data_IF_471432703711
#
_entry.id   IF_471432703711
#
_cell.length_a   1.000
_cell.length_b   1.000
_cell.length_c   1.000
_cell.angle_alpha   90.00
_cell.angle_beta   90.00
_cell.angle_gamma   90.00
#
_symmetry.space_group_name_H-M   'P 1'
#
loop_
_entity.id
_entity.type
_entity.pdbx_description
1 polymer ?
#
# COMPACT_ATOMS: atom_id res chain seq x y z
N UNK A 1 -8.50 6.90 23.07
CA UNK A 1 -7.87 7.85 22.23
C UNK A 1 -7.17 7.40 21.10
N UNK A 2 -6.92 8.06 19.95
CA UNK A 2 -6.63 7.62 18.29
C UNK A 2 -5.26 8.42 18.41
N UNK A 3 -4.11 7.42 18.04
CA UNK A 3 -3.12 8.00 17.74
C UNK A 3 -2.60 8.21 16.38
N UNK A 4 -2.57 9.55 15.36
CA UNK A 4 -2.32 9.19 13.99
C UNK A 4 -0.75 9.39 13.57
N UNK A 5 -0.23 8.92 12.73
CA UNK A 5 1.35 9.17 12.49
C UNK A 5 1.25 9.52 11.29
N UNK A 6 2.44 10.42 11.06
CA UNK A 6 2.43 10.92 9.81
C UNK A 6 3.57 11.08 9.81
N UNK A 7 3.82 10.23 8.34
CA UNK A 7 5.75 10.61 8.17
C UNK A 7 5.28 11.75 6.81
N UNK A 8 6.60 12.67 7.37
CA UNK A 8 6.82 13.83 6.45
C UNK A 8 8.15 14.04 6.00
N UNK A 9 8.32 13.92 4.59
CA UNK A 9 9.51 14.45 3.62
C UNK A 9 9.42 15.15 2.61
N UNK A 10 9.79 16.65 2.90
CA UNK A 10 9.54 17.84 1.52
C UNK A 10 8.81 17.51 0.96
N UNK A 11 7.50 17.63 2.42
CA UNK A 11 5.39 17.59 1.40
C UNK A 11 5.30 19.23 2.05
N UNK A 12 6.21 20.10 1.89
CA UNK A 12 5.45 21.95 2.15
C UNK A 12 4.36 22.17 0.91
N UNK A 13 4.26 21.50 0.14
CA UNK A 13 3.05 22.09 -1.06
C UNK A 13 1.16 20.89 -0.10
N UNK A 14 2.10 19.93 0.32
CA UNK A 14 0.64 19.41 0.65
C UNK A 14 0.45 18.98 2.32
N UNK A 15 1.31 19.00 3.38
CA UNK A 15 1.06 18.60 4.63
C UNK A 15 0.04 19.77 5.10
N UNK A 16 -0.22 20.78 4.95
CA UNK A 16 -1.12 21.80 5.35
C UNK A 16 -2.97 21.09 5.06
N UNK A 17 -2.76 20.62 3.62
CA UNK A 17 -4.30 20.12 3.19
C UNK A 17 -4.40 18.77 4.10
N UNK A 18 -3.67 17.89 4.31
CA UNK A 18 -3.46 16.92 4.85
C UNK A 18 -4.24 16.92 6.55
N UNK A 19 -3.01 17.89 7.55
CA UNK A 19 -3.22 18.49 8.74
C UNK A 19 -4.69 18.87 8.40
N UNK A 20 -5.34 19.82 8.06
CA UNK A 20 -6.55 20.43 7.66
C UNK A 20 -7.56 19.26 7.12
N UNK A 21 -7.29 18.24 7.05
CA UNK A 21 -8.65 17.13 6.51
C UNK A 21 -8.39 16.55 8.35
N UNK A 22 -7.60 16.37 9.11
CA UNK A 22 -7.39 15.65 9.87
C UNK A 22 -8.32 16.34 11.20
N UNK A 23 -7.91 17.64 10.76
CA UNK A 23 -8.18 18.34 12.06
C UNK A 23 -9.82 18.57 11.57
N UNK A 24 -10.27 18.37 10.61
CA UNK A 24 -11.82 18.59 10.37
C UNK A 24 -12.28 17.06 10.78
N UNK A 25 -11.69 16.36 11.88
CA UNK A 25 -12.73 14.91 12.20
C UNK A 25 -13.69 14.98 12.97
N UNK A 26 -14.82 14.67 12.94
CA UNK A 26 -15.89 14.66 13.77
C UNK A 26 -15.46 13.64 15.26
N UNK A 27 -14.66 12.90 15.00
CA UNK A 27 -13.91 12.07 16.24
C UNK A 27 -13.04 13.24 16.97
N UNK A 28 -13.06 13.54 18.19
CA UNK A 28 -12.71 14.48 18.77
C UNK A 28 -10.97 14.45 19.79
N UNK A 29 -11.48 12.98 19.73
CA UNK A 29 -10.17 12.28 20.96
C UNK A 29 -9.07 11.56 20.08
N UNK A 30 -7.78 12.60 19.42
CA UNK A 30 -6.98 11.96 18.52
C UNK A 30 -5.68 13.26 19.06
N UNK A 31 -4.59 12.41 18.75
CA UNK A 31 -3.33 13.16 18.72
C UNK A 31 -2.90 12.97 17.28
N UNK A 32 -2.23 13.88 16.60
CA UNK A 32 -1.53 13.71 15.11
C UNK A 32 0.27 13.52 15.98
N UNK A 33 0.66 12.85 15.42
CA UNK A 33 2.31 12.71 15.44
C UNK A 33 2.65 12.75 14.01
N UNK A 34 3.65 14.12 13.91
CA UNK A 34 4.11 14.23 12.71
C UNK A 34 5.96 14.11 12.68
N UNK A 35 5.92 13.10 12.31
CA UNK A 35 7.71 13.14 12.24
C UNK A 35 8.36 13.32 10.47
N UNK A 36 8.69 14.33 10.52
CA UNK A 36 9.86 15.19 9.84
C UNK A 36 10.94 14.49 9.97
N UNK A 37 10.75 13.67 8.58
CA UNK A 37 12.57 12.80 8.25
C UNK A 37 13.78 13.55 7.40
N UNK A 38 13.63 14.44 8.13
CA UNK A 38 15.33 15.21 7.40
C UNK A 38 14.28 16.30 6.81
N UNK A 39 13.12 17.11 6.68
CA UNK A 39 12.75 17.31 5.56
C UNK A 39 13.50 19.22 5.25
N UNK A 40 13.88 19.35 3.85
CA UNK A 40 14.91 20.52 3.27
C UNK A 40 14.43 21.83 2.90
N UNK A 41 13.20 21.24 2.89
CA UNK A 41 12.27 22.63 2.16
C UNK A 41 11.31 23.09 3.68
N UNK A 42 10.12 23.71 3.54
CA UNK A 42 9.48 24.70 5.10
C UNK A 42 8.95 23.88 5.18
N UNK A 43 8.13 22.45 5.02
CA UNK A 43 7.65 21.43 5.77
C UNK A 43 7.46 21.15 7.35
N UNK A 44 8.76 21.71 7.95
CA UNK A 44 9.15 21.47 9.34
C UNK A 44 8.13 22.93 10.17
N UNK A 45 8.76 24.10 9.36
CA UNK A 45 8.08 25.41 9.66
C UNK A 45 6.59 25.40 9.40
N UNK A 46 5.67 25.02 8.28
CA UNK A 46 4.14 24.17 8.45
C UNK A 46 3.82 23.80 9.87
N UNK A 47 4.23 22.66 9.68
CA UNK A 47 3.71 21.52 10.86
C UNK A 47 3.72 22.70 12.09
N UNK A 48 5.20 23.15 12.34
CA UNK A 48 5.75 23.95 13.98
C UNK A 48 4.53 24.92 13.70
N UNK A 49 4.05 25.77 12.50
CA UNK A 49 3.09 26.57 13.00
C UNK A 49 1.53 26.03 13.02
N UNK A 50 1.52 24.76 12.92
CA UNK A 50 0.28 24.36 13.14
C UNK A 50 -0.28 23.55 14.24
N UNK A 51 1.21 22.97 14.78
CA UNK A 51 1.01 22.09 16.13
C UNK A 51 1.39 23.77 17.30
N UNK A 52 1.62 25.21 16.75
CA UNK A 52 1.47 26.57 17.97
C UNK A 52 -0.36 26.37 18.12
N UNK A 53 -1.14 26.42 17.12
CA UNK A 53 -2.28 26.44 17.08
C UNK A 53 -3.32 25.44 17.32
N UNK A 54 -2.79 24.18 17.64
CA UNK A 54 -3.77 23.07 17.96
C UNK A 54 -2.84 21.91 18.81
N UNK A 55 -3.42 21.69 20.00
CA UNK A 55 -2.14 20.96 20.59
C UNK A 55 -2.42 19.73 20.68
N UNK A 56 -3.50 19.03 19.60
CA UNK A 56 -3.27 17.86 19.47
C UNK A 56 -2.16 17.52 18.47
N UNK A 57 -1.26 18.25 17.63
CA UNK A 57 -0.37 18.19 16.83
C UNK A 57 0.81 17.85 17.50
N UNK A 58 1.76 17.02 17.56
CA UNK A 58 3.36 17.06 18.09
C UNK A 58 4.27 16.67 16.86
N UNK A 59 5.01 17.80 16.71
CA UNK A 59 6.17 17.53 15.90
C UNK A 59 7.62 16.74 16.41
N UNK A 60 7.79 15.98 15.37
CA UNK A 60 9.18 14.79 15.98
C UNK A 60 10.12 15.05 14.74
N UNK A 61 11.15 15.81 14.62
CA UNK A 61 12.05 15.63 13.87
C UNK A 61 13.06 14.84 13.88
N UNK A 62 13.59 13.99 12.68
CA UNK A 62 14.69 12.73 12.58
C UNK A 62 15.79 13.46 11.63
N UNK A 63 16.90 12.65 11.28
CA UNK A 63 17.51 12.78 10.03
C UNK A 63 17.24 11.93 9.03
N UNK A 64 16.90 12.06 7.90
CA UNK A 64 16.45 11.20 6.58
C UNK A 64 16.67 9.70 6.92
N UNK A 65 15.88 8.59 7.10
CA UNK A 65 15.47 7.79 7.47
C UNK A 65 15.04 6.58 6.75
N UNK A 66 14.21 7.34 6.23
CA UNK A 66 13.22 6.39 5.18
C UNK A 66 11.85 6.74 5.76
N UNK A 67 10.76 6.33 4.92
CA UNK A 67 9.42 6.81 5.69
C UNK A 67 9.18 5.57 6.72
N UNK A 68 9.52 4.00 6.74
CA UNK A 68 9.40 3.04 7.75
C UNK A 68 9.75 3.53 8.93
N UNK A 69 11.07 4.32 8.95
CA UNK A 69 12.06 4.48 10.16
C UNK A 69 10.97 5.89 10.95
N UNK A 70 10.37 6.71 10.14
CA UNK A 70 9.72 7.60 10.51
C UNK A 70 8.28 7.26 10.89
N UNK A 71 7.61 6.05 10.57
CA UNK A 71 6.41 5.45 11.01
C UNK A 71 6.68 4.84 12.17
N UNK A 72 7.80 4.18 12.24
CA UNK A 72 8.68 3.36 13.75
C UNK A 72 8.60 4.50 14.54
N UNK A 73 9.21 5.82 14.12
CA UNK A 73 9.54 6.50 15.42
C UNK A 73 8.11 7.10 15.76
N UNK A 74 6.98 7.39 15.18
CA UNK A 74 5.53 8.02 15.22
C UNK A 74 5.15 6.53 16.47
N UNK A 75 5.07 5.77 15.94
CA UNK A 75 4.66 4.63 16.89
C UNK A 75 4.96 4.56 18.27
N UNK A 76 6.44 4.68 18.42
CA UNK A 76 7.56 4.88 19.92
C UNK A 76 6.78 6.31 20.49
N UNK A 77 6.45 7.39 19.90
CA UNK A 77 5.43 8.52 20.64
C UNK A 77 4.16 8.51 20.82
N UNK A 78 3.39 7.78 20.35
CA UNK A 78 1.70 7.10 19.81
C UNK A 78 1.46 6.87 21.83
N UNK A 79 0.29 7.25 22.38
CA UNK A 79 0.03 7.29 23.45
C UNK A 79 -1.32 6.50 23.33
N UNK A 80 -2.21 6.54 22.03
CA UNK A 80 -3.44 6.20 21.86
C UNK A 80 -3.71 5.16 22.19
N UNK A 81 -4.65 4.35 22.44
CA UNK A 81 -4.90 2.97 22.48
C UNK A 81 -5.47 2.30 21.00
N UNK A 82 -5.30 3.45 20.00
CA UNK A 82 -5.69 2.48 18.49
C UNK A 82 -4.56 3.90 17.68
N UNK A 83 -3.86 3.24 16.68
CA UNK A 83 -2.81 3.28 15.86
C UNK A 83 -3.54 4.05 14.46
N UNK A 84 -3.51 5.08 13.96
CA UNK A 84 -3.93 5.00 12.27
C UNK A 84 -2.27 5.66 11.66
N UNK A 85 -2.41 5.37 10.54
CA UNK A 85 -1.02 5.96 9.65
C UNK A 85 -2.38 6.85 8.36
N UNK A 86 -1.30 7.88 7.93
CA UNK A 86 -1.65 9.01 6.89
C UNK A 86 -0.80 9.43 6.11
N UNK A 87 -0.18 9.16 5.27
CA UNK A 87 0.62 10.22 4.21
C UNK A 87 0.30 11.66 4.11
N UNK A 88 1.75 12.34 4.24
CA UNK A 88 1.49 13.58 4.00
C UNK A 88 0.96 14.48 3.03
N UNK A 89 0.80 13.50 2.02
CA UNK A 89 0.18 13.86 0.77
C UNK A 89 -1.30 13.71 0.21
N UNK A 90 -1.91 12.92 1.16
CA UNK A 90 -3.66 12.17 1.17
C UNK A 90 -3.72 12.99 2.07
N UNK A 91 -5.61 13.09 1.99
CA UNK A 91 -6.55 13.48 2.88
C UNK A 91 -7.45 12.45 3.63
N UNK A 92 -8.03 12.49 4.61
CA UNK A 92 -9.69 11.73 4.48
C UNK A 92 -10.63 12.44 4.97
N UNK A 93 -11.77 11.66 4.59
CA UNK A 93 -13.15 12.03 4.76
C UNK A 93 -13.14 12.65 6.09
N UNK A 94 -14.36 13.65 6.70
CA UNK A 94 -14.63 13.77 8.17
C UNK A 94 -14.90 13.09 8.80
N UNK A 95 -15.74 11.98 8.17
CA UNK A 95 -16.23 10.94 9.41
C UNK A 95 -14.97 9.60 9.68
N UNK A 96 -14.03 10.45 9.11
CA UNK A 96 -13.28 8.75 8.75
C UNK A 96 -12.78 7.95 10.09
N UNK A 97 -12.45 8.52 11.42
CA UNK A 97 -11.97 8.52 11.97
C UNK A 97 -12.94 7.73 13.09
N UNK A 98 -14.51 8.40 13.26
CA UNK A 98 -15.54 8.18 13.80
C UNK A 98 -16.05 6.43 13.43
N UNK A 99 -16.17 6.44 11.77
CA UNK A 99 -16.31 5.46 10.92
C UNK A 99 -15.37 3.75 11.31
N UNK A 100 -14.47 4.22 10.73
CA UNK A 100 -13.35 3.34 11.53
C UNK A 100 -13.45 2.69 12.68
N UNK A 101 -13.82 3.91 14.26
CA UNK A 101 -13.93 3.28 15.55
C UNK A 101 -15.59 2.53 15.82
N UNK A 102 -16.15 2.72 15.02
CA UNK A 102 -17.43 2.36 14.99
C UNK A 102 -17.36 0.66 14.80
N UNK A 103 -16.31 0.44 13.87
CA UNK A 103 -16.05 -1.41 13.62
C UNK A 103 -15.24 -1.98 14.34
N UNK A 104 -14.63 -1.07 15.01
CA UNK A 104 -13.50 -1.73 16.17
C UNK A 104 -14.21 -2.63 16.91
N UNK A 105 -13.38 -3.73 17.58
CA UNK A 105 -13.48 -4.69 17.97
C UNK A 105 -12.18 -5.47 18.45
N UNK A 106 -12.18 -5.64 19.91
CA UNK A 106 -10.85 -6.44 19.94
C UNK A 106 -10.98 -7.94 19.00
N UNK A 107 -9.75 -7.72 18.27
CA UNK A 107 -9.56 -8.96 17.17
C UNK A 107 -10.23 -8.44 15.99
N UNK A 108 -10.34 -7.44 16.10
CA UNK A 108 -10.93 -6.93 14.43
C UNK A 108 -9.91 -6.16 13.69
N UNK A 109 -9.79 -5.97 12.18
CA UNK A 109 -9.12 -4.70 11.82
C UNK A 109 -10.29 -3.78 10.58
N UNK A 110 -10.48 -2.71 11.63
CA UNK A 110 -11.38 -1.83 10.65
C UNK A 110 -10.59 -1.22 9.68
N UNK A 111 -11.67 -1.23 8.08
CA UNK A 111 -10.55 -0.49 7.35
C UNK A 111 -11.54 0.02 6.35
N UNK A 112 -11.31 1.32 5.87
CA UNK A 112 -12.56 2.04 5.46
C UNK A 112 -11.82 2.32 3.18
N UNK A 113 -12.56 2.60 2.75
CA UNK A 113 -12.67 3.14 1.47
C UNK A 113 -11.04 3.80 0.97
N UNK A 114 -10.92 3.63 -0.03
CA UNK A 114 -9.74 4.34 -0.38
C UNK A 114 -10.06 4.83 -2.31
N UNK A 115 -10.61 6.19 -1.77
CA UNK A 115 -10.69 7.16 -3.46
C UNK A 115 -9.27 7.35 -4.29
N UNK A 116 -8.86 7.19 -5.04
CA UNK A 116 -7.75 7.88 -5.72
C UNK A 116 -8.14 9.40 -6.56
N UNK A 117 -7.41 10.38 -5.81
CA UNK A 117 -7.78 11.47 -6.42
C UNK A 117 -6.46 11.68 -7.88
N UNK A 118 -7.03 11.33 -9.20
CA UNK A 118 -6.19 11.58 -10.29
C UNK A 118 -7.22 12.98 -10.96
N UNK A 119 -7.74 13.47 -10.10
CA UNK A 119 -8.16 14.62 -10.84
C UNK A 119 -9.74 14.38 -11.63
N UNK A 120 -10.33 13.22 -11.77
CA UNK A 120 -11.57 13.22 -12.58
C UNK A 120 -12.48 12.29 -11.08
N UNK A 121 -11.93 12.35 -10.21
CA UNK A 121 -12.88 12.05 -9.16
C UNK A 121 -13.04 10.69 -8.97
N UNK A 122 -12.59 9.72 -10.21
CA UNK A 122 -12.95 8.19 -9.72
C UNK A 122 -13.01 7.73 -8.31
N UNK A 123 -13.63 6.96 -7.81
CA UNK A 123 -13.74 6.00 -7.07
C UNK A 123 -13.03 4.55 -7.15
N UNK A 124 -12.02 4.33 -6.45
CA UNK A 124 -10.93 2.95 -7.30
C UNK A 124 -11.91 2.01 -6.70
N UNK A 125 -12.58 1.99 -5.72
CA UNK A 125 -13.22 0.38 -5.14
C UNK A 125 -14.38 0.82 -4.16
N UNK A 126 -15.21 0.19 -4.34
CA UNK A 126 -16.66 -0.35 -3.65
C UNK A 126 -16.08 -1.59 -3.01
N UNK A 127 -15.29 -1.91 -1.39
CA UNK A 127 -15.62 -2.86 -0.99
C UNK A 127 -16.92 -3.46 -0.29
N UNK A 128 -16.75 -4.89 -0.52
CA UNK A 128 -18.19 -5.58 0.36
C UNK A 128 -18.46 -4.87 1.51
N UNK A 129 -19.21 -4.86 2.04
CA UNK A 129 -19.85 -4.13 3.43
C UNK A 129 -18.65 -5.50 4.63
N UNK A 130 -18.44 -6.79 4.50
CA UNK A 130 -17.62 -7.13 5.73
C UNK A 130 -16.76 -8.52 4.79
N UNK A 131 -15.76 -8.96 5.32
CA UNK A 131 -14.94 -10.02 5.05
C UNK A 131 -14.65 -10.54 6.43
N UNK A 132 -15.53 -11.72 6.66
CA UNK A 132 -14.80 -12.48 8.32
C UNK A 132 -13.71 -13.55 7.64
N UNK A 133 -12.73 -13.12 8.08
CA UNK A 133 -11.52 -14.29 8.01
C UNK A 133 -11.31 -15.17 8.53
N UNK A 134 -11.42 -16.42 8.01
CA UNK A 134 -11.02 -17.75 8.91
C UNK A 134 -9.22 -16.92 9.42
N UNK A 135 -8.60 -16.96 10.20
CA UNK A 135 -7.41 -16.73 10.76
C UNK A 135 -6.68 -18.14 10.28
N UNK A 136 -6.89 -19.15 9.56
CA UNK A 136 -5.83 -19.84 9.44
C UNK A 136 -6.03 -20.04 7.61
N UNK A 137 -7.02 -19.26 6.96
CA UNK A 137 -6.68 -19.15 5.39
C UNK A 137 -6.98 -17.79 5.01
N UNK A 138 -6.54 -16.77 6.48
CA UNK A 138 -5.88 -15.37 5.90
C UNK A 138 -5.16 -14.77 5.10
N UNK A 139 -4.35 -15.36 4.71
CA UNK A 139 -3.41 -14.55 3.13
C UNK A 139 -4.61 -14.74 2.34
N UNK A 140 -5.09 -15.86 1.97
CA UNK A 140 -5.82 -16.06 0.67
C UNK A 140 -7.31 -15.30 0.50
N UNK A 141 -7.81 -15.30 1.41
CA UNK A 141 -9.52 -14.75 1.74
C UNK A 141 -9.40 -13.06 1.58
N UNK A 142 -8.09 -12.68 1.88
CA UNK A 142 -8.02 -11.34 2.14
C UNK A 142 -7.23 -10.86 0.72
N UNK A 143 -6.22 -11.56 0.52
CA UNK A 143 -5.59 -11.34 -0.89
C UNK A 143 -6.46 -11.23 -1.80
N UNK A 144 -7.39 -12.41 -2.15
CA UNK A 144 -8.34 -12.72 -3.01
C UNK A 144 -9.30 -11.56 -3.20
N UNK A 145 -9.68 -11.24 -1.68
CA UNK A 145 -10.83 -10.06 -1.98
C UNK A 145 -10.51 -9.19 -2.33
N UNK A 146 -9.03 -8.38 -1.55
CA UNK A 146 -8.96 -7.25 -2.29
C UNK A 146 -7.49 -6.97 -3.23
N UNK A 147 -6.71 -8.11 -3.71
CA UNK A 147 -5.78 -7.85 -5.03
C UNK A 147 -5.74 -7.21 -5.88
N UNK A 148 -6.99 -7.18 -6.17
CA UNK A 148 -7.06 -6.04 -7.44
C UNK A 148 -7.17 -4.70 -7.31
N UNK A 149 -7.29 -4.30 -5.59
CA UNK A 149 -7.84 -2.87 -5.38
C UNK A 149 -6.98 -1.89 -4.72
N UNK A 150 -5.44 -2.79 -4.04
CA UNK A 150 -4.49 -2.34 -3.25
C UNK A 150 -4.64 -1.62 -2.34
N UNK A 151 -6.05 -1.83 -1.76
CA UNK A 151 -6.48 -1.50 -0.35
C UNK A 151 -6.00 -1.93 0.79
N UNK A 152 -6.17 -3.92 0.71
CA UNK A 152 -5.28 -4.79 1.30
C UNK A 152 -4.21 -4.07 1.89
N UNK A 153 -3.06 -3.73 1.21
CA UNK A 153 -1.77 -3.55 1.62
C UNK A 153 -1.45 -1.95 2.12
N UNK A 154 -1.96 -0.81 2.03
CA UNK A 154 -1.87 0.38 2.93
C UNK A 154 -2.34 0.15 4.01
N UNK A 155 -1.27 0.98 5.09
CA UNK A 155 -1.31 0.94 6.56
C UNK A 155 -2.50 2.09 6.75
N UNK A 156 -2.63 2.98 5.88
CA UNK A 156 -3.37 4.57 6.01
C UNK A 156 -4.59 4.56 6.04
N UNK A 157 -5.48 3.08 5.59
CA UNK A 157 -6.93 3.28 5.49
C UNK A 157 -7.69 2.59 6.90
N UNK A 158 -7.13 2.55 8.11
CA UNK A 158 -6.84 1.49 8.70
C UNK A 158 -7.08 1.77 9.89
N UNK A 159 -7.56 1.59 11.81
CA UNK A 159 -7.15 1.52 12.71
C UNK A 159 -6.32 0.13 13.25
N UNK A 160 -5.11 0.56 13.98
CA UNK A 160 -4.30 -0.73 14.55
C UNK A 160 -4.79 -0.68 16.21
N UNK A 161 -4.32 -1.93 16.43
CA UNK A 161 -4.80 -2.08 18.46
C UNK A 161 -3.33 -1.53 18.76
N UNK A 162 -2.93 -0.48 19.58
CA UNK A 162 -1.72 -0.46 19.98
C UNK A 162 -1.39 -1.27 21.11
N UNK A 163 -2.19 -2.25 21.25
CA UNK A 163 -1.62 -3.28 22.36
C UNK A 163 -1.37 -4.39 21.67
N UNK A 164 -1.99 -4.92 21.31
CA UNK A 164 -1.41 -5.78 19.77
C UNK A 164 -0.14 -5.56 18.92
N UNK A 165 -0.40 -4.34 18.71
CA UNK A 165 1.35 -3.55 18.16
C UNK A 165 2.30 -3.76 19.21
N UNK A 166 3.02 -3.57 19.94
CA UNK A 166 3.40 -3.82 21.11
C UNK A 166 3.49 -5.11 21.76
N UNK A 167 2.44 -5.52 21.83
CA UNK A 167 2.64 -7.17 22.33
C UNK A 167 3.50 -8.09 21.31
N UNK A 168 3.55 -7.65 20.31
CA UNK A 168 3.79 -8.41 19.07
C UNK A 168 5.14 -7.93 18.66
N UNK A 169 5.44 -7.08 19.23
CA UNK A 169 6.84 -5.85 18.66
C UNK A 169 6.54 -5.74 17.43
N UNK A 170 5.57 -5.29 16.51
CA UNK A 170 5.44 -4.91 15.35
C UNK A 170 6.12 -3.65 14.74
N UNK A 171 6.48 -3.49 13.98
CA UNK A 171 7.10 -2.61 13.42
C UNK A 171 7.37 -2.39 11.71
N UNK A 172 7.21 -1.44 11.07
CA UNK A 172 7.73 -1.42 9.35
C UNK A 172 9.09 -1.90 9.01
N UNK A 173 9.26 -2.33 8.52
CA UNK A 173 10.97 -2.93 7.89
C UNK A 173 11.55 -1.79 7.04
N UNK A 174 12.30 -0.95 7.78
CA UNK A 174 13.24 -0.66 7.58
C UNK A 174 14.01 -0.57 5.91
N UNK A 175 14.42 -1.47 5.85
CA UNK A 175 15.24 -1.90 4.96
C UNK A 175 14.57 -2.48 3.86
N UNK A 176 13.48 -2.06 3.73
CA UNK A 176 12.47 -1.87 2.32
C UNK A 176 12.13 -0.85 2.49
N UNK A 177 11.87 -0.54 0.91
CA UNK A 177 11.86 0.78 0.19
C UNK A 177 10.37 0.42 -0.30
N UNK A 178 9.95 -0.69 -0.61
CA UNK A 178 8.35 -0.90 -1.48
C UNK A 178 8.10 -2.32 -0.54
N UNK A 179 6.92 -2.49 0.17
CA UNK A 179 6.09 -3.60 0.36
C UNK A 179 5.77 -3.37 1.63
N UNK A 180 6.68 -2.62 2.68
CA UNK A 180 7.01 -2.51 3.79
C UNK A 180 5.14 -2.28 4.94
N UNK A 181 4.26 -1.33 3.93
CA UNK A 181 2.92 -1.27 4.63
C UNK A 181 2.48 -2.78 4.68
N UNK A 182 2.63 -3.83 3.32
CA UNK A 182 2.08 -5.09 2.78
C UNK A 182 2.39 -5.55 4.06
N UNK A 183 3.70 -5.89 4.40
CA UNK A 183 4.78 -6.82 5.48
C UNK A 183 4.12 -6.63 6.93
N UNK A 184 3.55 -5.32 7.52
CA UNK A 184 3.16 -4.92 8.47
C UNK A 184 1.50 -5.10 8.67
N UNK A 185 0.98 -4.98 7.69
CA UNK A 185 -0.47 -5.45 8.00
C UNK A 185 -0.51 -6.73 8.28
N UNK A 186 0.08 -7.56 7.06
CA UNK A 186 -0.05 -8.87 7.34
C UNK A 186 0.18 -9.65 8.42
N UNK A 187 1.51 -9.10 9.44
CA UNK A 187 2.18 -9.69 10.15
C UNK A 187 0.79 -8.64 11.74
N UNK A 188 0.03 -7.84 11.38
CA UNK A 188 -0.86 -7.74 11.84
C UNK A 188 -1.64 -8.28 12.28
N UNK A 189 -2.58 -8.69 11.28
CA UNK A 189 -4.24 -9.40 10.61
C UNK A 189 -3.76 -11.20 10.73
N UNK A 190 -2.87 -11.46 11.55
CA UNK A 190 -2.49 -13.04 12.48
C UNK A 190 -3.26 -13.10 13.55
N UNK A 191 -3.41 -11.77 13.95
CA UNK A 191 -3.77 -11.36 15.00
C UNK A 191 -5.08 -11.27 15.56
N UNK A 192 -5.79 -11.05 14.45
CA UNK A 192 -7.09 -10.46 14.22
C UNK A 192 -7.76 -11.79 13.84
N UNK A 193 -9.09 -11.74 14.17
CA UNK A 193 -10.24 -12.90 13.96
C UNK A 193 -11.51 -12.27 12.50
N UNK A 194 -11.24 -11.14 12.41
CA UNK A 194 -12.24 -10.38 11.48
C UNK A 194 -11.66 -9.36 11.01
N UNK A 195 -11.78 -8.73 9.68
CA UNK A 195 -11.72 -7.74 9.03
C UNK A 195 -13.06 -7.04 8.79
N UNK A 196 -13.13 -5.75 9.04
CA UNK A 196 -14.94 -5.19 8.50
C UNK A 196 -13.93 -3.84 8.18
N UNK A 197 -15.14 -3.71 7.27
CA UNK A 197 -15.01 -2.83 6.12
C UNK A 197 -16.04 -1.66 5.63
N UNK A 198 -15.57 -0.34 5.85
CA UNK A 198 -16.52 0.29 5.39
C UNK A 198 -16.58 1.31 4.14
N UNK A 199 -17.73 1.92 3.52
CA UNK A 199 -17.35 2.40 2.57
C UNK A 199 -18.22 3.73 3.04
N UNK A 200 -18.35 3.92 4.21
CA UNK A 200 -18.69 5.63 4.58
C UNK A 200 -17.92 6.37 5.14
N UNK A 201 -16.69 5.87 5.14
CA UNK A 201 -15.51 6.90 5.28
C UNK A 201 -14.19 6.75 4.42
N UNK A 202 -14.15 7.14 3.77
CA UNK A 202 -12.99 7.56 2.57
C UNK A 202 -11.42 7.86 3.09
N UNK A 203 -10.66 7.30 2.65
CA UNK A 203 -9.09 7.69 2.28
C UNK A 203 -8.54 8.26 0.81
N UNK A 204 -8.30 9.77 1.15
CA UNK A 204 -8.32 10.27 -0.24
C UNK A 204 -6.51 10.13 -0.78
N UNK A 205 -6.23 9.11 -1.45
CA UNK A 205 -5.24 9.15 -2.16
C UNK A 205 -4.67 10.15 -3.15
N UNK A 206 -3.75 10.43 -2.56
CA UNK A 206 -3.77 11.59 -3.85
C UNK A 206 -2.22 11.47 -4.70
N UNK A 207 -2.72 11.37 -6.14
CA UNK A 207 -1.64 10.59 -6.79
C UNK A 207 -0.77 11.85 -7.56
N UNK A 208 0.27 12.66 -6.85
CA UNK A 208 1.01 13.24 -7.08
C UNK A 208 2.32 13.04 -8.43
N UNK A 209 2.42 13.75 -9.01
CA UNK A 209 3.66 13.58 -10.24
C UNK A 209 4.85 13.34 -9.92
N UNK A 210 5.35 13.56 -8.22
CA UNK A 210 6.56 13.03 -8.34
C UNK A 210 6.20 11.76 -6.88
N UNK A 211 5.06 11.41 -6.68
CA UNK A 211 5.04 10.37 -5.73
C UNK A 211 6.01 9.20 -5.75
N UNK A 212 6.33 8.51 -4.48
CA UNK A 212 7.72 7.56 -4.63
C UNK A 212 6.92 6.33 -5.75
N UNK A 213 5.74 6.26 -5.86
CA UNK A 213 5.30 5.17 -6.72
C UNK A 213 5.90 5.41 -8.28
N UNK A 214 6.00 7.14 -8.71
CA UNK A 214 6.11 7.15 -10.09
C UNK A 214 7.39 7.48 -10.30
N UNK A 215 8.16 7.27 -8.87
CA UNK A 215 9.70 7.05 -9.23
C UNK A 215 10.39 6.67 -10.22
N UNK A 216 11.03 6.70 -10.85
CA UNK A 216 12.09 6.50 -12.26
C UNK A 216 13.00 4.90 -11.50
N UNK A 217 12.85 4.40 -10.53
CA UNK A 217 13.45 3.35 -10.08
C UNK A 217 13.42 1.94 -10.31
N UNK A 218 13.99 1.16 -10.22
CA UNK A 218 13.97 -0.45 -10.64
C UNK A 218 13.56 -0.84 -9.43
N UNK A 219 12.24 -1.72 -9.26
CA UNK A 219 12.25 -2.36 -7.64
C UNK A 219 12.16 -3.36 -7.39
N UNK A 220 13.10 -4.28 -8.78
CA UNK A 220 12.76 -5.83 -8.61
C UNK A 220 13.39 -6.21 -7.45
N UNK A 221 14.49 -5.52 -7.36
CA UNK A 221 15.20 -5.94 -5.90
C UNK A 221 14.25 -6.08 -4.70
N UNK A 222 13.63 -4.92 -4.38
CA UNK A 222 12.58 -4.62 -3.15
C UNK A 222 11.19 -5.69 -3.01
N UNK A 223 10.82 -6.25 -4.18
CA UNK A 223 9.55 -7.32 -4.75
C UNK A 223 10.64 -8.50 -4.02
N UNK A 224 11.67 -8.42 -4.80
CA UNK A 224 12.25 -9.97 -4.33
C UNK A 224 12.64 -10.12 -3.14
N UNK A 225 12.90 -9.00 -1.96
CA UNK A 225 13.15 -9.22 -0.71
C UNK A 225 11.97 -9.80 -0.30
N UNK A 226 10.86 -8.76 -0.39
CA UNK A 226 9.28 -9.09 -0.27
C UNK A 226 9.01 -10.30 -0.47
N UNK A 227 9.03 -11.11 -1.73
CA UNK A 227 8.69 -12.32 -1.92
C UNK A 227 9.29 -13.32 -1.24
N UNK A 228 10.81 -13.40 -0.69
CA UNK A 228 11.55 -14.13 -0.15
C UNK A 228 10.81 -14.26 1.51
N UNK A 229 10.52 -13.07 2.07
CA UNK A 229 9.83 -13.10 3.76
C UNK A 229 8.54 -13.39 3.54
N UNK A 230 7.98 -13.26 2.36
CA UNK A 230 6.57 -13.98 2.25
C UNK A 230 6.26 -15.40 2.71
N UNK A 231 7.42 -16.32 1.55
CA UNK A 231 8.04 -17.88 1.41
C UNK A 231 8.40 -18.32 2.57
N UNK A 232 9.42 -17.33 3.18
CA UNK A 232 9.98 -17.54 4.65
C UNK A 232 9.22 -17.11 5.47
N UNK A 233 8.35 -17.68 5.92
CA UNK A 233 7.71 -17.57 7.22
C UNK A 233 8.65 -17.28 8.86
N UNK A 234 9.34 -16.20 9.15
CA UNK A 234 9.91 -15.89 10.35
C UNK A 234 8.95 -16.58 11.64
N UNK A 235 8.83 -17.19 12.04
CA UNK A 235 8.03 -17.63 13.19
C UNK A 235 6.52 -16.93 13.20
N UNK A 236 6.37 -15.87 12.78
CA UNK A 236 5.62 -14.71 12.87
C UNK A 236 4.31 -14.50 12.09
N UNK A 237 4.64 -15.12 10.51
CA UNK A 237 4.20 -14.85 9.24
C UNK A 237 3.25 -16.14 8.82
N UNK A 238 2.09 -16.71 8.36
CA UNK A 238 1.45 -17.76 8.49
C UNK A 238 2.22 -17.63 6.43
N UNK A 239 2.39 -19.18 6.03
CA UNK A 239 2.47 -19.81 5.20
C UNK A 239 1.73 -19.34 3.89
N UNK A 240 2.06 -18.08 3.02
CA UNK A 240 1.28 -17.70 2.02
C UNK A 240 1.14 -18.65 0.62
N UNK A 241 -0.41 -19.55 0.42
CA UNK A 241 -0.12 -19.86 -0.58
C UNK A 241 0.31 -19.91 -1.99
N UNK A 242 1.28 -20.68 -2.24
CA UNK A 242 2.49 -20.23 -3.63
C UNK A 242 1.10 -19.83 -5.03
N UNK A 243 0.05 -20.38 -5.15
CA UNK A 243 -0.72 -19.45 -6.14
C UNK A 243 -1.00 -17.82 -5.44
N UNK A 244 -1.26 -17.86 -4.65
CA UNK A 244 -1.56 -16.55 -4.36
C UNK A 244 -0.44 -15.50 -4.19
N UNK A 245 0.90 -16.46 -3.93
CA UNK A 245 2.69 -15.22 -4.50
C UNK A 245 2.21 -15.35 -6.03
N UNK A 246 2.31 -16.63 -6.61
CA UNK A 246 2.12 -16.09 -8.02
C UNK A 246 1.57 -15.36 -8.37
N UNK A 247 -0.05 -14.59 -8.13
CA UNK A 247 -0.57 -13.82 -8.53
C UNK A 247 -0.54 -12.62 -7.83
N UNK A 248 0.42 -12.47 -7.14
CA UNK A 248 1.48 -11.05 -6.54
C UNK A 248 2.47 -10.73 -6.69
N UNK A 249 3.37 -11.85 -7.05
CA UNK A 249 4.62 -11.77 -7.88
C UNK A 249 4.04 -10.86 -9.42
N UNK A 250 3.30 -11.57 -10.38
CA UNK A 250 2.21 -10.86 -11.71
C UNK A 250 2.62 -10.01 -11.40
N UNK A 251 1.28 -9.23 -10.56
CA UNK A 251 1.09 -7.82 -9.83
C UNK A 251 2.17 -7.10 -9.83
N UNK A 252 3.22 -7.56 -9.14
CA UNK A 252 4.72 -7.03 -9.09
C UNK A 252 4.91 -6.63 -10.20
N UNK A 253 5.34 -7.68 -11.03
CA UNK A 253 5.84 -7.88 -12.39
C UNK A 253 5.69 -6.80 -13.09
N UNK A 254 4.15 -6.63 -12.94
CA UNK A 254 3.05 -5.71 -13.93
C UNK A 254 3.66 -3.87 -13.64
N UNK A 255 3.72 -3.95 -12.20
CA UNK A 255 4.07 -2.73 -11.35
C UNK A 255 5.29 -1.89 -12.43
N UNK A 256 6.66 -3.20 -12.17
CA UNK A 256 8.25 -2.72 -12.41
C UNK A 256 8.29 -2.53 -14.11
N UNK A 257 7.53 -3.28 -15.07
CA UNK A 257 7.41 -3.61 -16.21
C UNK A 257 6.82 -1.96 -16.56
N UNK A 258 6.16 -1.86 -16.11
CA UNK A 258 5.59 -0.68 -16.82
C UNK A 258 6.01 0.59 -15.95
N UNK A 259 7.19 0.53 -15.00
CA UNK A 259 7.72 1.62 -14.46
C UNK A 259 8.81 1.96 -15.78
N UNK A 260 8.81 3.23 -15.49
CA UNK A 260 9.11 4.32 -16.42
C UNK A 260 10.92 3.97 -16.48
N UNK A 261 11.41 3.96 -15.48
CA UNK A 261 12.89 2.89 -15.43
C UNK A 261 12.96 1.93 -16.33
N UNK A 262 12.03 1.19 -16.59
CA UNK A 262 12.24 -0.26 -17.35
C UNK A 262 11.40 0.21 -18.78
N UNK A 263 10.47 0.60 -18.73
CA UNK A 263 9.77 0.61 -19.76
C UNK A 263 10.34 1.58 -21.05
N UNK A 264 10.75 2.69 -20.52
CA UNK A 264 11.77 3.97 -21.40
C UNK A 264 12.89 3.25 -21.93
N UNK A 265 13.37 2.10 -21.85
CA UNK A 265 14.58 1.92 -21.66
C UNK A 265 15.10 1.50 -23.45
N UNK A 266 16.05 1.86 -23.67
CA UNK A 266 16.16 1.49 -25.48
C UNK A 266 16.61 0.00 -25.35
N UNK A 267 15.71 -1.10 -26.26
CA UNK A 267 15.49 -2.10 -26.52
C UNK A 267 17.07 -3.10 -25.97
N UNK A 268 18.37 -2.56 -26.35
CA UNK A 268 19.26 -3.45 -26.05
C UNK A 268 19.12 -3.28 -24.60
N UNK A 269 19.27 -2.44 -23.62
CA UNK A 269 19.26 -2.07 -22.18
C UNK A 269 18.17 -2.74 -21.88
N UNK A 270 16.83 -2.67 -22.39
CA UNK A 270 15.69 -3.62 -21.91
C UNK A 270 16.35 -5.20 -22.29
N UNK A 271 16.84 -5.25 -22.82
CA UNK A 271 16.93 -7.18 -23.13
C UNK A 271 18.02 -7.73 -22.10
N UNK A 272 19.12 -6.87 -21.84
CA UNK A 272 19.85 -7.07 -20.83
C UNK A 272 19.52 -6.97 -19.76
N UNK A 273 18.65 -6.07 -19.04
CA UNK A 273 18.03 -6.05 -18.37
C UNK A 273 16.79 -6.99 -17.89
N UNK A 274 16.17 -7.35 -18.77
CA UNK A 274 15.20 -9.02 -19.18
C UNK A 274 16.09 -10.19 -18.70
N UNK A 275 17.04 -10.46 -19.21
CA UNK A 275 17.95 -11.57 -19.23
C UNK A 275 18.19 -11.91 -17.37
N UNK A 276 18.66 -10.79 -16.39
CA UNK A 276 18.87 -10.61 -15.48
C UNK A 276 17.12 -10.87 -14.42
N UNK A 277 16.26 -10.34 -15.05
CA UNK A 277 15.01 -10.44 -14.19
C UNK A 277 14.64 -11.70 -14.24
N UNK A 278 14.82 -12.52 -15.58
CA UNK A 278 14.82 -13.88 -15.65
C UNK A 278 14.92 -14.73 -14.75
N UNK A 279 16.16 -14.26 -14.13
CA UNK A 279 16.48 -15.37 -12.84
C UNK A 279 16.34 -15.28 -11.73
N UNK A 280 15.28 -14.23 -11.74
CA UNK A 280 14.78 -14.28 -10.26
C UNK A 280 13.65 -14.56 -9.66
N UNK A 281 13.08 -14.88 -8.15
CA UNK A 281 12.24 -15.80 -7.55
C UNK A 281 11.43 -15.11 -7.89
N UNK A 282 10.59 -14.03 -7.84
CA UNK A 282 9.96 -13.33 -8.66
C UNK A 282 9.45 -13.45 -9.79
N UNK A 283 10.20 -13.44 -11.17
CA UNK A 283 9.96 -13.83 -12.03
C UNK A 283 9.63 -14.92 -12.21
N UNK A 284 9.97 -16.07 -11.34
CA UNK A 284 9.76 -17.37 -11.51
C UNK A 284 8.20 -17.83 -11.33
N UNK A 285 7.86 -16.93 -9.97
CA UNK A 285 6.83 -16.89 -8.67
C UNK A 285 5.68 -16.54 -9.77
N UNK A 286 5.82 -15.30 -10.58
CA UNK A 286 4.99 -14.87 -11.86
C UNK A 286 4.46 -15.32 -12.82
N UNK A 287 5.51 -16.25 -13.46
CA UNK A 287 5.01 -16.65 -14.34
C UNK A 287 4.56 -18.16 -14.06
N UNK A 288 4.14 -18.63 -12.84
CA UNK A 288 3.39 -20.06 -12.35
C UNK A 288 1.93 -19.14 -12.37
N UNK A 289 1.56 -17.81 -12.10
CA UNK A 289 0.16 -17.51 -11.74
C UNK A 289 -0.76 -18.01 -13.01
N UNK A 290 -1.96 -18.39 -12.33
CA UNK A 290 -3.35 -19.17 -12.83
C UNK A 290 -3.98 -18.70 -12.28
N UNK A 291 -5.54 -18.22 -12.61
CA UNK A 291 -6.59 -17.74 -12.27
C UNK A 291 -7.24 -18.43 -10.85
N UNK A 292 -7.40 -17.70 -9.96
CA UNK A 292 -7.24 -17.98 -8.43
C UNK A 292 -9.10 -18.45 -8.31
N UNK A 293 -9.92 -19.04 -7.34
CA UNK A 293 -11.15 -19.38 -7.27
C UNK A 293 -12.06 -18.06 -7.93
N UNK A 294 -11.93 -16.38 -7.09
CA UNK A 294 -12.35 -15.49 -6.99
C UNK A 294 -11.51 -14.47 -7.33
N UNK A 295 -10.64 -14.68 -8.27
CA UNK A 295 -9.52 -13.45 -8.79
C UNK A 295 -9.29 -14.38 -10.50
N UNK A 296 -9.62 -13.75 -11.56
CA UNK A 296 -9.56 -14.23 -12.96
C UNK A 296 -8.23 -13.04 -13.15
N UNK A 297 -7.47 -13.79 -13.63
CA UNK A 297 -6.24 -12.99 -14.46
C UNK A 297 -6.72 -11.87 -15.53
N UNK A 298 -6.89 -10.55 -16.01
CA UNK A 298 -7.03 -9.95 -16.83
C UNK A 298 -6.71 -9.96 -18.30
N UNK A 299 -7.65 -9.63 -19.25
CA UNK A 299 -6.71 -10.14 -20.91
C UNK A 299 -5.70 -9.15 -21.25
N UNK A 300 -5.09 -8.38 -20.27
CA UNK A 300 -4.10 -7.76 -20.58
C UNK A 300 -2.66 -8.31 -19.72
N UNK A 301 -3.43 -8.77 -18.66
CA UNK A 301 -2.10 -9.63 -17.91
C UNK A 301 -2.06 -11.11 -18.20
N UNK A 302 -3.02 -11.68 -19.10
CA UNK A 302 -2.90 -13.06 -19.92
C UNK A 302 -1.91 -12.76 -20.89
N UNK A 303 -1.96 -11.63 -21.67
CA UNK A 303 -0.83 -11.46 -22.76
C UNK A 303 0.25 -11.11 -22.20
N UNK A 304 0.73 -10.20 -21.34
CA UNK A 304 1.97 -9.60 -20.58
C UNK A 304 2.44 -11.61 -20.17
N UNK A 305 1.50 -12.68 -19.45
CA UNK A 305 1.95 -14.06 -18.92
C UNK A 305 2.38 -14.18 -20.09
N UNK A 306 1.54 -14.61 -21.42
CA UNK A 306 1.93 -15.29 -22.15
C UNK A 306 4.03 -14.94 -22.92
N UNK A 307 3.68 -13.68 -23.40
CA UNK A 307 4.84 -13.07 -23.61
C UNK A 307 5.81 -13.07 -22.20
N UNK A 308 5.84 -13.46 -21.28
CA UNK A 308 6.90 -13.72 -20.11
C UNK A 308 7.18 -15.26 -20.47
N UNK A 309 5.73 -16.08 -20.00
CA UNK A 309 6.86 -17.52 -20.37
C UNK A 309 7.43 -18.14 -21.54
N UNK A 310 7.04 -17.44 -23.20
CA UNK A 310 7.62 -17.50 -24.33
C UNK A 310 8.75 -16.70 -24.62
N UNK A 311 9.69 -16.11 -23.51
CA UNK A 311 10.55 -14.89 -23.31
C UNK A 311 10.45 -14.32 -24.52
N UNK A 312 9.64 -13.92 -24.94
CA UNK A 312 9.49 -13.01 -26.41
C UNK A 312 9.34 -11.56 -26.08
N UNK A 313 10.83 -11.41 -25.54
CA UNK A 313 11.55 -9.71 -25.12
C UNK A 313 10.92 -9.17 -26.16
N UNK A 314 11.15 -8.70 -27.61
CA UNK A 314 11.25 -8.14 -28.33
C UNK A 314 9.90 -7.49 -28.40
N UNK A 315 8.69 -8.87 -28.16
CA UNK A 315 7.08 -8.56 -28.85
C UNK A 315 6.56 -7.52 -27.16
N UNK A 316 7.15 -8.00 -25.80
CA UNK A 316 7.35 -7.41 -24.86
C UNK A 316 7.54 -6.16 -24.95
N UNK A 317 8.85 -5.94 -25.28
CA UNK A 317 9.18 -4.33 -24.75
C UNK A 317 8.45 -3.49 -25.77
N UNK A 318 8.14 -3.82 -27.29
CA UNK A 318 6.94 -3.39 -28.06
C UNK A 318 6.03 -3.22 -27.42
N UNK A 319 5.31 -4.00 -26.95
CA UNK A 319 3.63 -4.06 -26.20
C UNK A 319 4.15 -3.34 -24.16
N UNK A 320 5.00 -2.80 -23.83
CA UNK A 320 5.06 -1.99 -22.76
C UNK A 320 5.34 -0.62 -23.42
N UNK A 321 6.00 -0.49 -24.40
CA UNK A 321 5.58 1.33 -24.97
C UNK A 321 4.48 1.31 -25.45
N UNK A 322 4.16 0.92 -25.79
CA UNK A 322 2.31 0.60 -26.27
C UNK A 322 1.01 1.20 -25.65
N UNK A 323 1.25 0.79 -24.95
CA UNK A 323 0.42 0.51 -22.88
C UNK A 323 0.65 1.44 -22.42
N UNK A 324 1.76 2.28 -22.58
CA UNK A 324 1.93 3.70 -22.18
C UNK A 324 1.35 4.89 -22.61
N UNK A 325 1.44 4.78 -23.94
CA UNK A 325 0.86 5.45 -24.83
C UNK A 325 -0.86 5.52 -24.78
N UNK A 326 -1.13 4.45 -23.96
CA UNK A 326 -2.45 4.62 -23.95
C UNK A 326 -2.83 4.68 -22.18
N UNK A 327 -3.36 5.46 -21.79
CA UNK A 327 -3.93 5.43 -20.26
C UNK A 327 -5.06 4.22 -19.88
N UNK A 328 -5.00 3.71 -20.96
CA UNK A 328 -6.46 2.40 -20.54
C UNK A 328 -5.41 1.52 -19.39
N UNK A 329 -4.17 0.90 -19.37
CA UNK A 329 -3.75 -0.32 -18.47
C UNK A 329 -3.26 0.89 -17.48
N UNK A 330 -3.70 2.12 -16.71
CA UNK A 330 -3.38 1.97 -15.12
C UNK A 330 -4.72 1.90 -14.54
N UNK A 331 -5.15 1.53 -15.00
CA UNK A 331 -7.19 0.90 -14.48
C UNK A 331 -7.54 0.11 -14.74
N UNK A 332 -7.12 -0.89 -14.73
CA UNK A 332 -8.34 -2.43 -15.18
C UNK A 332 -8.39 -3.34 -13.99
N UNK A 333 -9.39 -2.78 -13.52
CA UNK A 333 -9.60 -3.99 -12.40
C UNK A 333 -9.52 -5.23 -13.11
N UNK A 334 -9.31 -6.38 -12.18
CA UNK A 334 -9.87 -7.86 -12.69
C UNK A 334 -11.23 -8.21 -12.67
N UNK A 335 -11.53 -8.77 -13.43
CA UNK A 335 -13.01 -9.18 -13.73
C UNK A 335 -13.37 -9.67 -12.38
N UNK A 336 -14.50 -9.56 -11.83
CA UNK A 336 -15.31 -10.67 -10.48
C UNK A 336 -15.49 -11.78 -11.35
N UNK A 337 -16.14 -12.50 -10.59
CA UNK A 337 -17.35 -13.66 -11.38
C UNK A 337 -18.72 -12.78 -10.58
N UNK A 338 -18.99 -12.50 -12.38
CA UNK A 338 -20.03 -11.99 -11.87
C UNK A 338 -20.67 -10.86 -13.07
N UNK A 339 -19.56 -10.23 -13.41
CA UNK A 339 -19.53 -9.22 -14.14
C UNK A 339 -19.45 -9.47 -16.08
N UNK A 340 -20.42 -10.52 -16.16
CA UNK A 340 -20.59 -11.08 -17.30
C UNK A 340 -21.71 -9.82 -18.21
N UNK A 341 -21.32 -9.45 -19.82
CA UNK A 341 -22.16 -8.83 -20.07
C UNK A 341 -23.96 -9.08 -19.95
#
# INVERSE_FOLDING_TARGET
MISIVIPAYNAAATVGRCLDSLLAQTYRDFELIVVDDGSTDSTAQIISAYAERDSRIRLIRQENAGVSAARNVGLDAARGDLIGFTDSDDAISPEFLEALLSLYAPGVLPVADIERSDGDGSVLASLPPAITLDTTRLPEDYFCGTLGQGIAFSSCNKLFSAALLRDACLRFAEELTVGEDMLFVFRYLRRCREVRLTCRAVYRYNIAENSAMQSRRDYTGAYETVLRTLRRPDGDLPPVAEEVLAMWALESCVFILTNPAVSEQSYAAFSAWWEGFTRTGLYRAAAQATDLPDIRISRARRVLLQLMRGNRTRSLHTLLRAFRKSRTFKHTRPPRKGDAP
#
